data_IF_023448164359
#
_entry.id   IF_023448164359
#
_cell.length_a   1.000
_cell.length_b   1.000
_cell.length_c   1.000
_cell.angle_alpha   90.00
_cell.angle_beta   90.00
_cell.angle_gamma   90.00
#
_symmetry.space_group_name_H-M   'P 1'
#
loop_
_entity.id
_entity.type
_entity.pdbx_description
1 polymer ?
#
# COMPACT_ATOMS: atom_id res chain seq x y z
N UNK A 1 -6.27 13.24 4.03
CA UNK A 1 -5.19 13.19 2.23
C UNK A 1 -4.42 14.01 1.98
N UNK A 2 -3.38 14.83 3.40
CA UNK A 2 -2.33 15.47 3.46
C UNK A 2 -1.39 15.40 2.60
N UNK A 3 -1.35 14.12 3.57
CA UNK A 3 0.70 13.43 3.21
C UNK A 3 0.71 12.77 2.47
N UNK A 4 0.23 11.89 1.42
CA UNK A 4 0.35 10.91 0.60
C UNK A 4 -0.76 10.44 -0.70
N UNK A 5 -0.34 10.86 -1.46
CA UNK A 5 -1.29 10.73 -3.18
C UNK A 5 -1.91 9.48 -3.28
N UNK A 6 -2.13 9.01 -4.50
CA UNK A 6 -3.43 8.22 -5.07
C UNK A 6 -2.41 7.05 -5.70
N UNK A 7 -1.42 7.52 -5.76
CA UNK A 7 -0.36 6.26 -6.60
C UNK A 7 0.25 5.29 -5.49
N UNK A 8 -0.05 4.06 -6.25
CA UNK A 8 0.52 2.77 -5.33
C UNK A 8 2.01 2.53 -5.25
N UNK A 9 2.53 3.07 -3.70
CA UNK A 9 3.80 2.93 -3.72
C UNK A 9 4.17 1.31 -3.39
N UNK A 10 4.18 0.71 -4.22
CA UNK A 10 4.48 -0.95 -4.91
C UNK A 10 4.45 -1.02 -5.91
N UNK A 11 3.92 -0.70 -6.67
CA UNK A 11 3.05 -0.78 -8.54
C UNK A 11 3.41 0.31 -9.25
N UNK A 12 3.22 1.79 -8.38
CA UNK A 12 3.15 3.29 -9.00
C UNK A 12 2.31 2.86 -9.99
N UNK A 13 1.09 2.02 -9.99
CA UNK A 13 -0.27 2.73 -10.75
C UNK A 13 -1.19 3.20 -9.90
N UNK A 14 -1.83 4.58 -10.87
CA UNK A 14 -2.88 5.22 -10.77
C UNK A 14 -4.05 4.77 -10.97
N UNK A 15 -4.54 4.50 -9.46
CA UNK A 15 -5.91 4.24 -10.37
C UNK A 15 -6.86 5.12 -11.08
N UNK A 16 -7.00 6.20 -10.96
CA UNK A 16 -7.86 7.50 -12.05
C UNK A 16 -7.17 7.76 -13.30
N UNK A 17 -5.74 7.00 -13.32
CA UNK A 17 -5.37 7.22 -14.99
C UNK A 17 -6.13 6.01 -15.59
N UNK A 18 -6.41 4.72 -14.76
CA UNK A 18 -6.91 3.57 -15.71
C UNK A 18 -8.12 3.41 -15.43
N UNK A 19 -8.97 3.59 -14.22
CA UNK A 19 -10.39 3.68 -14.28
C UNK A 19 -10.86 5.09 -14.85
N UNK A 20 -10.54 6.23 -14.89
CA UNK A 20 -10.57 7.47 -14.89
C UNK A 20 -11.76 8.07 -13.74
N UNK A 21 -12.00 9.26 -13.85
CA UNK A 21 -12.98 9.58 -12.63
C UNK A 21 -13.90 9.06 -11.68
N UNK A 22 -13.94 7.77 -12.29
CA UNK A 22 -14.84 6.77 -10.98
C UNK A 22 -14.04 6.73 -10.05
N UNK A 23 -12.55 6.51 -10.55
CA UNK A 23 -11.99 6.09 -9.37
C UNK A 23 -11.31 7.32 -8.71
N UNK A 24 -11.40 8.84 -9.14
CA UNK A 24 -10.40 9.71 -8.14
C UNK A 24 -10.63 9.42 -6.79
N UNK A 25 -9.31 10.27 -6.26
CA UNK A 25 -9.49 9.93 -5.10
C UNK A 25 -8.96 8.37 -4.33
N UNK A 26 -9.51 7.25 -4.97
CA UNK A 26 -9.33 5.90 -4.79
C UNK A 26 -8.03 5.36 -4.66
N UNK A 27 -7.86 4.99 -3.30
CA UNK A 27 -6.45 4.02 -2.74
C UNK A 27 -6.57 3.52 -1.57
N UNK A 28 -6.52 2.05 -1.45
CA UNK A 28 -6.10 1.95 0.04
C UNK A 28 -5.52 2.34 0.97
N UNK A 29 -4.85 2.22 2.32
CA UNK A 29 -4.08 3.14 2.90
C UNK A 29 -3.67 1.23 3.92
N UNK A 30 -2.23 1.38 4.06
CA UNK A 30 -2.05 0.69 4.52
C UNK A 30 -0.83 0.91 5.73
N UNK A 31 -0.68 -0.21 6.50
CA UNK A 31 0.42 0.44 7.90
C UNK A 31 1.11 -0.13 7.52
N UNK A 32 2.44 0.29 7.85
CA UNK A 32 4.12 0.26 7.43
C UNK A 32 4.52 -1.18 8.53
N UNK A 33 3.76 -1.05 9.43
CA UNK A 33 4.40 -2.00 10.66
C UNK A 33 3.25 -2.50 11.04
N UNK A 34 2.75 -4.04 11.31
CA UNK A 34 1.81 -4.84 11.60
C UNK A 34 0.98 -3.86 12.69
N UNK A 35 -0.26 -4.11 12.97
CA UNK A 35 -1.34 -3.58 14.11
C UNK A 35 -0.46 -4.50 15.67
N UNK A 36 -0.39 -5.82 15.29
CA UNK A 36 -0.09 -6.64 16.49
C UNK A 36 1.39 -6.21 17.25
N UNK A 37 2.00 -5.48 16.29
CA UNK A 37 3.28 -4.75 16.91
C UNK A 37 2.94 -3.10 17.51
N UNK A 38 1.67 -2.97 17.36
CA UNK A 38 2.02 -1.58 17.61
C UNK A 38 0.91 -1.72 19.12
N UNK A 39 1.55 -1.76 20.22
CA UNK A 39 1.05 -1.62 21.63
C UNK A 39 -0.19 -0.46 22.20
N UNK A 40 -1.11 -0.63 22.62
CA UNK A 40 -2.20 0.48 23.11
C UNK A 40 -1.61 1.92 23.20
N UNK A 41 -0.65 2.10 23.34
CA UNK A 41 -0.06 3.34 23.30
C UNK A 41 0.66 3.67 22.26
N UNK A 42 0.36 3.43 21.43
CA UNK A 42 0.97 4.09 19.97
C UNK A 42 0.22 4.95 19.34
N UNK A 43 0.57 6.20 18.89
CA UNK A 43 -0.45 7.31 18.07
C UNK A 43 -0.16 7.21 16.58
N UNK A 44 -0.67 6.68 15.66
CA UNK A 44 -0.14 6.64 14.17
C UNK A 44 0.02 7.51 13.80
N UNK A 45 1.50 7.86 13.31
CA UNK A 45 1.89 8.95 13.14
C UNK A 45 1.28 8.55 11.10
N UNK A 46 0.69 9.75 10.68
CA UNK A 46 0.02 9.70 8.76
C UNK A 46 1.10 9.38 7.99
N UNK A 47 1.97 10.11 8.47
CA UNK A 47 2.71 10.26 7.38
C UNK A 47 4.27 9.14 7.22
N UNK A 48 4.47 8.66 8.42
CA UNK A 48 5.21 7.44 8.17
C UNK A 48 5.08 6.09 8.35
N UNK A 49 3.63 5.99 8.94
CA UNK A 49 3.13 4.35 9.40
C UNK A 49 2.01 3.96 8.51
N UNK A 50 1.66 4.91 7.56
CA UNK A 50 0.93 4.46 6.35
C UNK A 50 1.31 5.04 5.27
N UNK A 51 0.99 4.21 4.21
CA UNK A 51 1.29 4.50 2.98
C UNK A 51 0.29 3.84 1.81
N UNK A 52 0.64 4.22 0.66
CA UNK A 52 -0.75 4.36 -0.29
C UNK A 52 -0.93 2.89 -1.15
N UNK A 53 -1.88 2.16 -1.35
CA UNK A 53 -1.59 0.44 -2.05
C UNK A 53 -2.60 0.54 -2.85
N UNK A 54 -2.52 -0.01 -3.88
CA UNK A 54 -3.61 -0.37 -4.67
C UNK A 54 -4.16 -1.94 -4.12
N UNK A 55 -5.42 -1.57 -4.76
CA UNK A 55 -6.26 -2.95 -3.62
C UNK A 55 -5.86 -3.85 -4.12
N UNK A 56 -5.10 -4.27 -5.15
CA UNK A 56 -4.13 -5.35 -6.06
C UNK A 56 -3.54 -5.59 -5.23
N UNK A 57 -2.41 -4.83 -4.60
CA UNK A 57 -1.07 -4.87 -3.90
C UNK A 57 -1.57 -5.01 -2.32
N UNK A 58 -2.65 -4.26 -2.37
CA UNK A 58 -2.81 -4.66 -0.78
C UNK A 58 -3.29 -6.03 -0.43
N UNK A 59 -4.16 -7.02 -1.23
CA UNK A 59 -3.90 -8.13 -1.31
C UNK A 59 -3.10 -9.07 -1.42
N UNK A 60 -2.35 -8.33 -2.24
CA UNK A 60 -1.12 -9.49 -2.20
C UNK A 60 -0.25 -9.32 -1.43
N UNK A 61 -0.46 -8.21 -0.33
CA UNK A 61 0.59 -8.00 0.83
C UNK A 61 0.36 -9.00 2.05
N UNK A 62 -1.00 -9.04 2.22
CA UNK A 62 -1.62 -10.15 2.87
C UNK A 62 -1.95 -11.66 2.41
N UNK A 63 -1.34 -11.96 1.44
CA UNK A 63 -1.61 -13.41 1.07
C UNK A 63 -0.59 -14.16 1.51
N UNK A 64 0.36 -13.77 2.42
CA UNK A 64 1.33 -14.89 3.15
C UNK A 64 0.97 -14.80 4.42
N UNK A 65 1.69 -14.89 5.21
CA UNK A 65 2.03 -15.13 7.25
C UNK A 65 3.69 -15.48 6.76
N UNK A 66 4.46 -14.94 7.47
CA UNK A 66 3.88 -13.83 7.87
C UNK A 66 3.59 -12.88 6.65
N UNK A 67 2.89 -11.37 6.42
CA UNK A 67 2.22 -10.61 5.40
C UNK A 67 3.81 -10.65 4.57
N UNK A 68 3.75 -10.07 3.62
CA UNK A 68 5.18 -9.83 2.28
C UNK A 68 5.23 -8.01 2.87
N UNK A 69 6.41 -7.74 2.91
CA UNK A 69 6.95 -6.42 2.88
C UNK A 69 6.45 -5.55 1.22
N UNK A 70 6.69 -3.95 1.62
CA UNK A 70 6.45 -3.50 0.02
C UNK A 70 7.36 -3.92 -1.16
N UNK A 71 8.61 -3.62 0.02
CA UNK A 71 9.81 -4.05 -1.19
C UNK A 71 9.70 -5.63 -1.70
N UNK A 72 9.55 -6.79 -0.72
CA UNK A 72 9.17 -7.93 -1.03
C UNK A 72 8.04 -7.83 -2.54
N UNK A 73 7.24 -7.39 -2.10
CA UNK A 73 5.89 -7.13 -3.46
C UNK A 73 6.49 -6.82 -4.70
N UNK A 74 6.91 -5.83 -4.14
CA UNK A 74 7.74 -4.80 -5.72
C UNK A 74 8.88 -5.58 -6.57
N UNK A 75 9.55 -6.31 -5.47
CA UNK A 75 10.71 -7.18 -6.03
C UNK A 75 9.70 -8.14 -7.27
N UNK A 76 9.10 -8.94 -6.15
CA UNK A 76 8.32 -10.03 -7.06
C UNK A 76 8.00 -9.31 -8.85
N UNK A 77 7.17 -8.34 -8.46
CA UNK A 77 6.93 -7.66 -9.50
C UNK A 77 7.88 -7.44 -10.45
N UNK A 78 9.02 -6.68 -10.23
CA UNK A 78 9.62 -6.57 -10.83
C UNK A 78 10.38 -7.98 -11.79
N UNK A 79 10.20 -8.82 -11.00
CA UNK A 79 11.04 -10.45 -11.04
C UNK A 79 9.89 -11.24 -12.37
N UNK A 80 8.84 -10.76 -12.21
CA UNK A 80 7.68 -11.37 -12.92
C UNK A 80 7.49 -10.69 -14.39
N UNK A 81 7.90 -9.13 -14.69
CA UNK A 81 7.77 -8.54 -15.75
C UNK A 81 9.16 -8.01 -16.34
N UNK A 82 10.56 -9.41 -15.68
CA UNK A 82 11.62 -9.23 -16.70
C UNK A 82 11.68 -9.72 -17.89
#
# INVERSE_FOLDING_TARGET
MAYHGTICSVCDSDLEEFYGPVAYGFIHVHHSKPLSEIGERYTVNPETDLMPVCPNCHAMLHRTQPPLTTEQLRELIQEAHR
#
